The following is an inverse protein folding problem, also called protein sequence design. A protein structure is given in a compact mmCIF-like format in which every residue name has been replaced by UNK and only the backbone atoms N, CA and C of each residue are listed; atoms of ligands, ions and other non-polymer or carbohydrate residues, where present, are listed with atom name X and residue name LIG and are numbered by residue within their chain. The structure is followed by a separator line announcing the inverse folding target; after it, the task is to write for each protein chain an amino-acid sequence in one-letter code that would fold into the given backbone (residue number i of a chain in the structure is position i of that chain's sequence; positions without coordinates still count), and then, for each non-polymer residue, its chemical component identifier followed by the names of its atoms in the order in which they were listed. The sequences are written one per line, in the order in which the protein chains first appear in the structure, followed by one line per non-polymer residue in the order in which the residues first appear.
data_IF_013093676096
#
_entry.id   IF_013093676096
#
_cell.length_a   1.000
_cell.length_b   1.000
_cell.length_c   1.000
_cell.angle_alpha   90.00
_cell.angle_beta   90.00
_cell.angle_gamma   90.00
#
_symmetry.space_group_name_H-M   'P 1'
#
loop_
_entity.id
_entity.type
_entity.pdbx_description
1 polymer ?
#
# COMPACT_ATOMS: atom_id res chain seq x y z
N UNK A 1 12.35 -13.29 -11.89
CA UNK A 1 10.84 -13.17 -10.78
C UNK A 1 11.72 -12.08 -9.82
N UNK A 2 12.56 -12.31 -9.37
CA UNK A 2 12.89 -11.09 -8.30
C UNK A 2 13.31 -9.79 -8.53
N UNK A 3 13.24 -9.76 -10.06
CA UNK A 3 13.01 -8.32 -10.60
C UNK A 3 11.53 -7.65 -10.03
N UNK A 4 10.79 -8.04 -11.10
CA UNK A 4 9.36 -8.67 -10.75
C UNK A 4 9.02 -8.10 -8.91
N UNK A 5 9.39 -8.97 -8.29
CA UNK A 5 9.37 -8.88 -6.46
C UNK A 5 9.56 -7.52 -5.97
N UNK A 6 10.91 -7.30 -6.66
CA UNK A 6 11.64 -5.93 -6.23
C UNK A 6 10.53 -4.66 -6.40
N UNK A 7 10.11 -4.45 -7.63
CA UNK A 7 9.66 -3.74 -8.18
C UNK A 7 8.02 -3.52 -7.08
N UNK A 8 7.15 -4.89 -7.30
CA UNK A 8 6.42 -4.18 -6.56
C UNK A 8 6.82 -3.81 -5.19
N UNK A 9 7.45 -4.33 -4.01
CA UNK A 9 7.87 -4.10 -3.10
C UNK A 9 7.90 -2.40 -3.14
N UNK A 10 9.13 -1.64 -4.09
CA UNK A 10 9.45 -0.87 -4.08
C UNK A 10 8.04 -0.01 -4.56
N UNK A 11 7.10 -0.10 -4.80
CA UNK A 11 6.01 0.69 -5.10
C UNK A 11 4.77 0.35 -4.15
N UNK A 12 5.03 -0.54 -2.95
CA UNK A 12 4.29 -0.90 -2.16
C UNK A 12 4.85 -0.13 -1.02
N UNK A 13 6.44 -0.24 -1.01
CA UNK A 13 6.40 1.20 -0.06
C UNK A 13 6.71 2.57 -0.39
N UNK A 14 6.12 2.80 -1.18
CA UNK A 14 5.61 4.45 -1.54
C UNK A 14 4.68 4.67 -1.18
N UNK A 15 3.16 3.57 -1.31
CA UNK A 15 2.14 3.49 -0.41
C UNK A 15 2.39 3.52 1.34
N UNK A 16 3.28 2.68 1.92
CA UNK A 16 3.46 2.66 3.08
C UNK A 16 3.90 4.03 3.94
N UNK A 17 4.83 4.74 3.09
CA UNK A 17 5.62 5.93 3.51
C UNK A 17 4.68 7.18 4.15
N UNK A 18 3.54 6.90 2.50
CA UNK A 18 2.53 8.10 2.17
C UNK A 18 1.54 7.88 3.62
N UNK A 19 1.15 6.96 3.79
CA UNK A 19 0.27 6.42 4.96
C UNK A 19 0.75 6.45 6.32
N UNK A 20 2.10 6.31 6.48
CA UNK A 20 2.70 6.86 7.74
C UNK A 20 2.67 8.01 8.06
N UNK A 21 3.41 9.03 7.47
CA UNK A 21 3.07 10.00 6.87
C UNK A 21 2.01 10.90 7.31
N UNK A 22 1.07 10.64 6.60
CA UNK A 22 0.06 11.21 6.76
C UNK A 22 -0.49 11.32 8.35
N UNK A 23 -0.93 9.88 8.98
CA UNK A 23 -1.35 9.51 9.89
C UNK A 23 0.05 9.98 11.24
N UNK A 24 0.82 10.05 10.87
CA UNK A 24 2.24 10.80 12.09
C UNK A 24 1.77 12.42 12.26
N UNK A 25 1.99 13.19 10.89
CA UNK A 25 1.71 14.34 10.56
C UNK A 25 0.24 14.79 11.09
N UNK A 26 -0.88 14.00 10.60
CA UNK A 26 -1.88 14.22 11.46
C UNK A 26 -2.12 14.46 12.84
N UNK A 27 -1.38 13.40 13.61
CA UNK A 27 -1.22 13.58 14.97
C UNK A 27 0.04 14.97 15.58
N UNK A 28 0.57 15.33 14.73
CA UNK A 28 1.63 16.70 15.08
C UNK A 28 0.14 17.63 14.87
N UNK A 29 -0.48 17.78 13.61
CA UNK A 29 -1.38 18.87 13.77
C UNK A 29 -2.29 19.02 14.77
N UNK A 30 -2.94 18.02 15.24
CA UNK A 30 -3.96 17.77 16.41
C UNK A 30 -3.74 18.29 17.75
N UNK A 31 -2.35 18.26 17.57
CA UNK A 31 -1.46 18.43 18.94
C UNK A 31 -1.22 19.70 18.69
N UNK A 32 -1.28 20.35 17.83
CA UNK A 32 -0.89 21.61 17.30
C UNK A 32 0.44 21.66 17.21
N UNK A 33 1.48 20.73 16.78
CA UNK A 33 2.91 21.02 16.83
C UNK A 33 3.17 21.02 15.58
N UNK A 34 2.75 21.10 14.46
CA UNK A 34 2.45 21.25 13.00
C UNK A 34 1.06 22.21 12.45
N UNK A 35 1.02 22.93 11.51
CA UNK A 35 0.12 23.60 10.82
C UNK A 35 -0.94 22.47 10.47
N UNK A 36 -2.39 22.41 10.48
CA UNK A 36 -2.96 21.59 10.11
C UNK A 36 -3.39 22.66 8.44
N UNK A 37 -2.65 21.89 7.80
CA UNK A 37 -2.89 22.16 5.98
C UNK A 37 -4.00 21.11 5.19
N UNK A 38 -4.00 21.83 4.00
CA UNK A 38 -5.90 21.14 3.54
C UNK A 38 -5.55 19.66 3.50
N UNK A 39 -4.20 19.34 2.83
CA UNK A 39 -4.25 17.59 2.85
C UNK A 39 -4.41 16.73 3.58
N UNK A 40 -3.85 17.60 5.18
CA UNK A 40 -4.16 16.83 6.40
C UNK A 40 -5.94 16.94 6.29
N UNK A 41 -6.45 18.05 6.86
CA UNK A 41 -8.01 18.15 7.04
C UNK A 41 -8.34 16.94 5.82
N UNK A 42 -8.16 17.15 4.54
CA UNK A 42 -9.02 16.44 3.88
C UNK A 42 -9.17 14.89 4.06
N UNK A 43 -7.86 14.13 4.61
CA UNK A 43 -6.71 13.33 5.26
C UNK A 43 -8.11 12.43 6.82
N UNK A 44 -8.09 13.65 7.27
CA UNK A 44 -9.04 13.62 8.76
C UNK A 44 -10.29 13.22 8.05
N UNK A 45 -10.89 14.56 7.54
CA UNK A 45 -12.27 14.28 6.99
C UNK A 45 -12.93 13.13 6.34
N UNK A 46 -11.61 12.89 5.38
CA UNK A 46 -11.94 11.08 4.76
C UNK A 46 -11.86 10.05 5.65
N UNK A 47 -11.34 10.21 6.54
CA UNK A 47 -10.83 9.14 7.59
C UNK A 47 -12.55 9.01 8.40
N UNK A 48 -12.99 10.00 8.67
CA UNK A 48 -14.03 10.13 9.91
C UNK A 48 -14.75 9.49 8.81
N UNK A 49 -15.24 9.87 7.52
CA UNK A 49 -16.09 9.54 7.00
C UNK A 49 -15.97 8.01 6.38
N UNK A 50 -14.98 7.39 7.07
CA UNK A 50 -14.79 5.81 6.32
C UNK A 50 -14.35 5.53 4.71
N UNK A 51 -13.77 6.80 4.63
CA UNK A 51 -13.23 6.84 3.22
C UNK A 51 -12.05 7.08 2.92
N UNK A 52 -10.85 6.41 1.72
CA UNK A 52 -9.75 6.75 1.78
C UNK A 52 -9.28 7.87 1.53
N UNK A 53 -8.20 8.07 2.23
CA UNK A 53 -7.70 9.65 1.57
C UNK A 53 -7.21 9.46 0.62
N UNK A 54 -7.44 10.77 -0.30
CA UNK A 54 -7.15 11.02 -1.75
C UNK A 54 -5.11 10.43 -1.69
N UNK A 55 -4.94 11.58 -0.78
CA UNK A 55 -2.93 11.09 -0.90
C UNK A 55 -2.96 9.73 -1.27
N UNK A 56 -3.52 9.06 -0.62
CA UNK A 56 -3.41 7.47 -0.20
C UNK A 56 -3.91 6.74 -2.23
N UNK A 57 -5.02 7.17 -2.47
CA UNK A 57 -5.22 6.61 -3.31
C UNK A 57 -4.76 6.87 -4.86
N UNK A 58 -4.13 8.39 -4.84
CA UNK A 58 -3.47 8.56 -6.11
C UNK A 58 -1.63 7.59 -5.99
N UNK A 59 -1.62 6.80 -5.15
CA UNK A 59 -0.59 6.01 -4.91
C UNK A 59 -1.04 4.30 -4.85
N UNK A 60 -1.90 4.00 -4.81
CA UNK A 60 -2.43 3.01 -3.80
C UNK A 60 -3.56 1.97 -5.26
N UNK A 61 -4.74 1.50 -4.95
CA UNK A 61 -5.75 0.80 -5.56
C UNK A 61 -7.12 1.63 -4.96
N UNK A 62 -8.02 1.78 -5.63
CA UNK A 62 -9.89 1.61 -4.91
C UNK A 62 -9.98 0.76 -4.30
N UNK A 63 -11.20 1.03 -3.64
CA UNK A 63 -11.64 -0.13 -2.41
C UNK A 63 -12.96 0.55 -1.86
N UNK A 64 -13.84 0.16 -1.08
CA UNK A 64 -15.16 0.34 -0.95
C UNK A 64 -15.29 1.08 0.26
N UNK A 65 -14.22 1.20 1.31
CA UNK A 65 -14.34 1.57 2.86
C UNK A 65 -12.41 1.92 2.84
N UNK A 66 -12.68 2.64 3.88
CA UNK A 66 -11.12 2.77 4.53
C UNK A 66 -10.70 1.27 5.40
N UNK A 67 -11.90 0.56 5.99
CA UNK A 67 -11.37 -0.63 6.41
C UNK A 67 -10.98 -1.96 5.41
N UNK A 68 -12.05 -1.99 4.77
CA UNK A 68 -11.24 -2.98 3.28
C UNK A 68 -10.01 -2.48 2.70
N UNK A 69 -9.60 -1.31 2.37
CA UNK A 69 -8.70 -0.58 1.90
C UNK A 69 -7.12 -1.41 2.75
N UNK A 70 -7.83 -1.04 4.35
CA UNK A 70 -6.89 -1.19 4.60
C UNK A 70 -6.45 -3.10 5.34
N UNK A 71 -7.65 -3.65 4.96
CA UNK A 71 -7.19 -5.27 5.08
C UNK A 71 -6.57 -5.70 3.80
N UNK A 72 -6.87 -4.66 2.63
CA UNK A 72 -6.18 -4.92 1.34
C UNK A 72 -5.13 -4.67 1.17
N UNK A 73 -4.31 -3.72 2.07
CA UNK A 73 -2.72 -3.36 2.45
C UNK A 73 -2.29 -4.44 3.26
N UNK A 74 -2.81 -4.97 4.60
CA UNK A 74 -2.22 -5.83 5.17
C UNK A 74 -2.07 -7.01 3.89
N UNK A 75 -3.25 -7.94 3.76
CA UNK A 75 -3.00 -8.61 2.97
C UNK A 75 -2.11 -8.82 2.02
N UNK A 76 -1.73 -7.89 0.78
CA UNK A 76 -0.34 -7.34 0.18
C UNK A 76 0.37 -7.25 0.58
N UNK A 77 1.00 -7.06 2.11
CA UNK A 77 1.98 -6.92 2.50
C UNK A 77 2.85 -8.15 3.11
N UNK A 78 1.59 -9.22 3.47
CA UNK A 78 1.84 -10.36 3.98
C UNK A 78 2.56 -11.48 2.87
N UNK A 79 1.77 -11.07 1.47
CA UNK A 79 1.80 -11.69 0.17
C UNK A 79 3.41 -11.48 0.09
N UNK A 80 4.23 -10.26 0.10
CA UNK A 80 5.21 -9.78 -0.36
C UNK A 80 6.29 -10.49 0.57
N UNK A 81 6.05 -10.32 2.09
CA UNK A 81 6.79 -10.88 2.79
C UNK A 81 6.93 -12.70 3.29
N UNK A 82 5.58 -13.23 2.73
CA UNK A 82 5.60 -14.37 2.33
C UNK A 82 6.47 -14.79 1.42
N UNK A 83 6.54 -14.26 0.30
CA UNK A 83 7.46 -14.22 -0.80
C UNK A 83 9.04 -14.65 -0.38
N UNK A 84 9.47 -13.28 0.41
CA UNK A 84 10.51 -12.58 0.60
C UNK A 84 11.21 -13.69 1.86
N UNK A 85 10.37 -14.37 2.37
CA UNK A 85 10.97 -15.54 3.52
C UNK A 85 11.06 -16.64 3.16
N UNK A 86 11.30 -17.16 1.52
CA UNK A 86 11.49 -18.74 0.59
C UNK A 86 12.89 -18.09 0.89
N UNK A 87 13.59 -18.88 0.27
CA UNK A 87 14.88 -19.30 -0.19
C UNK A 87 15.07 -18.95 -1.57
N UNK A 88 16.03 -18.48 -1.75
CA UNK A 88 16.45 -17.59 -3.09
C UNK A 88 15.49 -17.59 -4.62
N UNK A 89 16.05 -18.96 -4.44
CA UNK A 89 15.58 -20.18 -5.60
C UNK A 89 14.15 -20.69 -5.23
N UNK A 90 13.47 -20.66 -4.31
CA UNK A 90 12.09 -20.87 -3.98
C UNK A 90 10.75 -19.50 -4.45
N UNK A 91 9.56 -20.03 -4.70
CA UNK A 91 8.79 -18.95 -5.07
C UNK A 91 7.37 -19.56 -4.21
N UNK A 92 6.57 -19.37 -4.25
CA UNK A 92 5.00 -19.10 -4.31
C UNK A 92 4.82 -20.12 -4.77
N UNK A 93 3.40 -21.00 -4.46
CA UNK A 93 3.16 -22.11 -5.55
C UNK A 93 1.58 -21.39 -5.89
N UNK A 94 1.42 -20.76 -4.93
CA UNK A 94 0.25 -20.05 -5.79
C UNK A 94 0.16 -18.52 -5.39
N UNK A 95 -0.47 -17.82 -5.80
CA UNK A 95 -0.40 -15.88 -5.91
C UNK A 95 -1.89 -15.07 -6.26
N UNK A 96 -1.81 -14.73 -5.04
CA UNK A 96 -3.60 -13.54 -5.41
C UNK A 96 -2.43 -12.66 -6.68
N UNK A 97 -3.41 -12.46 -7.67
CA UNK A 97 -3.16 -11.71 -8.74
C UNK A 97 -3.65 -10.41 -8.41
N UNK A 98 -4.78 -10.48 -7.92
CA UNK A 98 -4.82 -8.89 -7.56
C UNK A 98 -4.63 -8.13 -6.54
N UNK A 99 -3.63 -9.06 -6.14
CA UNK A 99 -3.00 -8.17 -4.65
C UNK A 99 -1.53 -7.23 -5.50
N UNK A 100 -1.37 -7.59 -6.36
CA UNK A 100 -0.26 -7.35 -7.37
C UNK A 100 -0.48 -5.45 -7.74
N UNK A 101 0.10 -5.12 -8.00
CA UNK A 101 0.00 -3.83 -8.67
C UNK A 101 0.32 -4.01 -10.35
N UNK A 102 1.17 -4.92 -11.08
CA UNK A 102 0.67 -5.01 -12.18
C UNK A 102 1.23 -6.58 -12.13
N UNK A 103 -0.21 -7.05 -12.26
CA UNK A 103 -0.19 -8.89 -12.71
C UNK A 103 0.36 -8.82 -13.97
N UNK A 104 0.20 -8.13 -14.67
CA UNK A 104 0.62 -8.62 -16.53
C UNK A 104 2.22 -8.41 -16.56
N UNK A 105 2.62 -7.39 -15.74
CA UNK A 105 4.28 -7.98 -15.35
C UNK A 105 4.87 -9.10 -14.69
N UNK A 106 3.57 -9.74 -13.72
CA UNK A 106 3.95 -10.68 -13.29
C UNK A 106 4.13 -11.91 -14.11
N UNK A 107 2.56 -12.34 -15.20
CA UNK A 107 2.69 -12.81 -16.21
C UNK A 107 3.86 -12.73 -17.36
N UNK A 108 4.07 -11.77 -17.61
CA UNK A 108 5.38 -11.64 -18.25
C UNK A 108 6.15 -12.08 -17.87
N UNK A 109 6.56 -11.56 -16.36
CA UNK A 109 8.20 -12.34 -16.07
C UNK A 109 8.17 -13.63 -15.47
N UNK A 110 7.09 -14.39 -15.50
CA UNK A 110 6.48 -15.76 -15.64
C UNK A 110 7.06 -16.44 -16.72
N UNK A 111 6.78 -15.80 -18.05
CA UNK A 111 7.68 -16.58 -19.39
C UNK A 111 8.76 -16.34 -19.58
N UNK A 112 9.69 -15.38 -19.07
CA UNK A 112 10.92 -15.79 -19.09
C UNK A 112 11.57 -16.30 -18.07
#
# INVERSE_FOLDING_TARGET
MNIFLRQEIDRFQRVLNAVRRTLIDLNLAIDGTIVMNEELRDALDRMYDAKIPNVWLKLSWESSTLGAWFTDLYARNEQYRAWLKLDKDTRPIAFWMTGFFNPQGFLTAMRQ
#
